data_IF_039859013586
#
_entry.id   IF_039859013586
#
_cell.length_a   1.000
_cell.length_b   1.000
_cell.length_c   1.000
_cell.angle_alpha   90.00
_cell.angle_beta   90.00
_cell.angle_gamma   90.00
#
_symmetry.space_group_name_H-M   'P 1'
#
loop_
_entity.id
_entity.type
_entity.pdbx_description
1 polymer ?
#
# COMPACT_ATOMS: atom_id res chain seq x y z
N UNK A 1 33.14 17.24 -39.94
CA UNK A 1 32.34 18.22 -39.38
C UNK A 1 31.01 16.91 -39.46
N UNK A 2 30.91 16.37 -40.30
CA UNK A 2 29.70 15.35 -40.54
C UNK A 2 30.20 14.08 -39.16
N UNK A 3 30.77 13.54 -39.22
CA UNK A 3 31.11 12.75 -38.02
C UNK A 3 31.10 13.38 -36.20
N UNK A 4 31.46 14.54 -36.09
CA UNK A 4 31.30 15.42 -35.31
C UNK A 4 29.90 15.91 -34.61
N UNK A 5 28.44 15.86 -36.07
CA UNK A 5 27.41 15.97 -36.50
C UNK A 5 26.44 14.79 -35.46
N UNK A 6 27.06 13.76 -36.61
CA UNK A 6 26.61 12.14 -36.15
C UNK A 6 26.82 11.81 -34.75
N UNK A 7 28.13 12.00 -33.77
CA UNK A 7 28.32 12.02 -32.81
C UNK A 7 27.68 12.37 -31.52
N UNK A 8 27.20 13.62 -32.26
CA UNK A 8 26.70 14.38 -31.10
C UNK A 8 24.92 14.23 -31.22
N UNK A 9 24.56 13.80 -32.37
CA UNK A 9 23.07 13.36 -32.58
C UNK A 9 22.59 11.69 -32.03
N UNK A 10 23.75 11.23 -32.00
CA UNK A 10 23.64 9.61 -31.44
C UNK A 10 23.94 9.91 -29.84
N UNK A 11 24.43 10.71 -29.25
CA UNK A 11 24.90 11.08 -28.26
C UNK A 11 23.19 11.44 -27.31
N UNK A 12 22.63 12.45 -27.94
CA UNK A 12 21.67 13.00 -28.20
C UNK A 12 20.50 11.94 -27.60
N UNK A 13 20.30 11.16 -28.96
CA UNK A 13 19.42 10.50 -29.04
C UNK A 13 19.48 8.87 -27.30
N UNK A 14 20.81 8.58 -27.59
CA UNK A 14 21.08 7.88 -26.26
C UNK A 14 20.25 8.77 -24.85
N UNK A 15 20.87 9.92 -24.64
CA UNK A 15 20.45 10.27 -23.72
C UNK A 15 18.98 10.75 -23.40
N UNK A 16 18.67 10.57 -24.46
CA UNK A 16 16.82 10.85 -24.34
C UNK A 16 16.11 9.49 -24.15
N UNK A 17 17.21 8.12 -24.74
CA UNK A 17 16.59 6.75 -24.64
C UNK A 17 16.69 6.31 -23.05
N UNK A 18 17.77 6.91 -22.26
CA UNK A 18 17.58 6.89 -21.01
C UNK A 18 17.29 7.68 -20.09
N UNK A 19 16.54 8.94 -20.19
CA UNK A 19 16.06 9.50 -19.46
C UNK A 19 14.68 9.19 -19.56
N UNK A 20 13.83 8.90 -20.64
CA UNK A 20 12.94 8.16 -21.24
C UNK A 20 12.51 6.68 -20.26
N UNK A 21 13.30 5.95 -20.29
CA UNK A 21 13.18 4.27 -19.32
C UNK A 21 13.58 4.67 -17.90
N UNK A 22 14.10 6.10 -17.52
CA UNK A 22 14.11 6.40 -16.29
C UNK A 22 13.11 6.83 -15.95
N UNK A 23 12.42 7.45 -16.47
CA UNK A 23 10.91 8.44 -15.90
C UNK A 23 9.88 7.23 -15.91
N UNK A 24 9.89 5.95 -17.34
CA UNK A 24 9.11 4.65 -16.86
C UNK A 24 9.28 4.32 -15.75
N UNK A 25 10.69 3.84 -15.25
CA UNK A 25 10.48 3.20 -14.30
C UNK A 25 10.60 3.73 -13.01
N UNK A 26 10.97 4.80 -12.71
CA UNK A 26 10.31 5.64 -12.03
C UNK A 26 8.76 5.52 -11.45
N UNK A 27 7.59 5.73 -13.10
CA UNK A 27 6.23 5.99 -12.94
C UNK A 27 5.98 4.43 -12.52
N UNK A 28 6.45 3.42 -12.71
CA UNK A 28 6.41 1.97 -12.62
C UNK A 28 6.39 1.77 -10.77
N UNK A 29 7.77 2.46 -10.56
CA UNK A 29 7.93 2.08 -8.97
C UNK A 29 6.97 2.69 -7.79
N UNK A 30 6.66 4.19 -8.59
CA UNK A 30 6.08 4.80 -7.88
C UNK A 30 3.66 4.10 -7.81
N UNK A 31 3.68 3.60 -9.03
CA UNK A 31 2.72 2.97 -8.78
C UNK A 31 2.62 1.32 -7.96
N UNK A 32 3.44 0.80 -7.73
CA UNK A 32 4.14 -0.31 -6.87
C UNK A 32 3.77 0.33 -5.43
N UNK A 33 4.40 1.35 -4.56
CA UNK A 33 4.67 2.06 -3.86
C UNK A 33 2.87 1.96 -2.91
N UNK A 34 2.08 2.68 -4.55
CA UNK A 34 0.91 3.20 -4.41
C UNK A 34 0.06 1.99 -3.97
N UNK A 35 0.07 1.04 -4.71
CA UNK A 35 -0.71 -0.20 -4.90
C UNK A 35 -0.81 -0.65 -3.17
N UNK A 36 0.94 -1.16 -3.26
CA UNK A 36 1.20 -1.47 -1.63
C UNK A 36 0.55 -1.14 -0.16
N UNK A 37 0.43 0.55 -0.70
CA UNK A 37 0.14 1.36 0.12
C UNK A 37 -1.76 1.29 0.68
N UNK A 38 -1.98 0.79 -0.49
CA UNK A 38 -3.66 0.26 -0.37
C UNK A 38 -3.90 -0.60 0.01
N UNK A 39 -3.45 -1.88 -0.26
CA UNK A 39 -3.03 -3.39 0.24
C UNK A 39 -2.73 -2.75 1.86
N UNK A 40 -2.01 -2.27 2.54
CA UNK A 40 -1.77 -2.20 3.81
C UNK A 40 -2.92 -1.67 4.58
N UNK A 41 -3.50 -0.73 3.69
CA UNK A 41 -4.66 -0.19 4.58
C UNK A 41 -5.78 -0.93 4.54
N UNK A 42 -5.69 -1.40 3.54
CA UNK A 42 -7.04 -2.27 3.46
C UNK A 42 -6.79 -3.42 4.78
N UNK A 43 -5.47 -4.22 4.59
CA UNK A 43 -5.47 -4.99 5.95
C UNK A 43 -5.61 -4.69 7.15
N UNK A 44 -5.44 -2.98 7.53
CA UNK A 44 -5.21 -2.55 8.58
C UNK A 44 -7.06 -2.25 8.88
N UNK A 45 -7.36 -1.77 7.94
CA UNK A 45 -9.15 -1.96 8.11
C UNK A 45 -10.05 -3.34 8.51
N UNK A 46 -9.86 -4.15 7.99
CA UNK A 46 -9.52 -5.46 7.93
C UNK A 46 -9.27 -6.05 9.81
N UNK A 47 -8.26 -5.47 9.87
CA UNK A 47 -7.65 -5.46 11.83
C UNK A 47 -8.67 -5.13 12.28
N UNK A 48 -9.01 -3.82 12.55
CA UNK A 48 -9.78 -2.89 12.68
C UNK A 48 -11.26 -3.75 12.95
N UNK A 49 -11.90 -3.86 11.43
CA UNK A 49 -13.09 -4.64 12.04
C UNK A 49 -12.85 -5.99 13.30
N UNK A 50 -11.56 -6.54 13.03
CA UNK A 50 -11.98 -7.83 14.26
C UNK A 50 -11.56 -7.47 15.34
N UNK A 51 -10.81 -6.44 15.61
CA UNK A 51 -10.62 -6.02 16.88
C UNK A 51 -12.19 -5.67 17.63
N UNK A 52 -13.23 -4.77 16.37
CA UNK A 52 -14.17 -4.22 17.22
C UNK A 52 -15.47 -5.20 17.43
N UNK A 53 -15.02 -6.52 16.90
CA UNK A 53 -16.11 -8.18 16.92
C UNK A 53 -15.05 -8.49 18.05
N UNK A 54 -14.12 -8.36 18.30
CA UNK A 54 -13.51 -9.22 19.63
C UNK A 54 -14.16 -7.95 21.29
N UNK A 55 -13.85 -7.00 20.56
CA UNK A 55 -14.52 -5.87 21.90
C UNK A 55 -16.31 -5.97 21.94
N UNK A 56 -16.82 -6.81 21.09
CA UNK A 56 -18.19 -6.64 20.75
C UNK A 56 -18.25 -8.31 21.92
N UNK A 57 -17.65 -9.00 21.53
CA UNK A 57 -17.92 -10.55 22.01
C UNK A 57 -17.46 -10.65 23.28
N UNK A 58 -16.01 -9.63 23.79
CA UNK A 58 -16.07 -9.73 25.49
C UNK A 58 -17.33 -8.95 25.89
N UNK A 59 -17.70 -7.78 25.43
CA UNK A 59 -18.76 -7.28 26.27
C UNK A 59 -19.89 -8.10 26.30
N UNK A 60 -20.77 -8.56 25.34
CA UNK A 60 -21.47 -9.70 25.59
C UNK A 60 -21.18 -10.46 26.60
N UNK A 61 -19.99 -11.59 26.69
CA UNK A 61 -19.59 -12.51 27.78
C UNK A 61 -19.71 -11.69 28.84
N UNK A 62 -18.86 -10.40 29.17
CA UNK A 62 -19.72 -9.72 30.32
C UNK A 62 -20.76 -9.51 31.02
N UNK A 63 -21.61 -9.35 29.89
CA UNK A 63 -23.01 -9.14 30.51
C UNK A 63 -23.28 -10.51 30.33
N UNK A 64 -23.43 -11.34 29.59
CA UNK A 64 -23.95 -12.92 29.88
C UNK A 64 -23.57 -13.44 31.34
N UNK A 65 -21.92 -13.08 32.15
CA UNK A 65 -21.55 -13.58 33.00
C UNK A 65 -22.14 -12.85 34.12
N UNK A 66 -22.65 -11.61 34.43
CA UNK A 66 -23.08 -10.46 35.08
C UNK A 66 -24.28 -10.99 35.46
N UNK A 67 -25.27 -11.74 34.22
CA UNK A 67 -26.56 -12.37 34.50
C UNK A 67 -26.72 -13.34 35.01
N UNK A 68 -25.39 -14.31 34.77
CA UNK A 68 -25.43 -15.36 35.67
C UNK A 68 -25.03 -15.01 37.22
N UNK A 69 -24.02 -13.99 37.33
CA UNK A 69 -24.20 -13.71 39.13
C UNK A 69 -25.45 -13.27 39.74
N UNK A 70 -26.14 -12.34 38.85
CA UNK A 70 -26.91 -11.42 39.51
C UNK A 70 -28.56 -12.59 39.59
N UNK A 71 -28.49 -14.03 39.43
CA UNK A 71 -29.21 -14.95 39.18
C UNK A 71 -29.16 -16.22 40.20
N UNK A 72 -27.56 -16.05 41.13
CA UNK A 72 -27.39 -16.87 41.75
C UNK A 72 -28.16 -16.12 43.65
N UNK A 73 -28.56 -15.43 43.35
CA UNK A 73 -29.23 -14.68 44.36
C UNK A 73 -30.67 -14.77 44.43
#
# INVERSE_FOLDING_TARGET
KQAAEDAKRNAETEANAIISKAKLDASYLARQIDDEHMKRHQEMLSLKGEIEQYKMQIKSLCANVMKMVDNID
#
